data_IF_196402402541
#
_entry.id   IF_196402402541
#
_cell.length_a   1.000
_cell.length_b   1.000
_cell.length_c   1.000
_cell.angle_alpha   90.00
_cell.angle_beta   90.00
_cell.angle_gamma   90.00
#
_symmetry.space_group_name_H-M   'P 1'
#
loop_
_entity.id
_entity.type
_entity.pdbx_description
1 polymer ?
#
# COMPACT_ATOMS: atom_id res chain seq x y z
N UNK A 1 26.63 -2.39 -18.51
CA UNK A 1 26.40 -1.11 -17.56
C UNK A 1 25.11 -2.13 -17.05
N UNK A 2 24.66 -1.36 -15.93
CA UNK A 2 23.58 -1.49 -14.99
C UNK A 2 22.75 -0.24 -16.22
N UNK A 3 21.47 -1.12 -16.66
CA UNK A 3 20.09 -0.64 -17.16
C UNK A 3 20.20 0.92 -16.78
N UNK A 4 20.24 1.89 -17.33
CA UNK A 4 19.91 2.96 -16.91
C UNK A 4 19.09 3.36 -16.09
N UNK A 5 19.28 3.85 -14.65
CA UNK A 5 17.97 3.98 -13.96
C UNK A 5 16.59 4.21 -13.72
N UNK A 6 16.67 5.25 -15.36
CA UNK A 6 16.06 5.72 -15.87
C UNK A 6 14.66 4.92 -16.65
N UNK A 7 15.94 3.87 -17.45
CA UNK A 7 15.04 2.60 -18.05
C UNK A 7 13.79 1.57 -17.49
N UNK A 8 14.66 1.29 -16.04
CA UNK A 8 13.75 0.02 -15.10
C UNK A 8 12.45 1.06 -14.50
N UNK A 9 13.00 2.73 -14.02
CA UNK A 9 11.66 3.11 -13.48
C UNK A 9 11.05 3.74 -14.20
N UNK A 10 11.09 3.69 -15.50
CA UNK A 10 9.69 3.93 -17.00
C UNK A 10 9.08 2.93 -17.04
N UNK A 11 9.59 1.42 -16.74
CA UNK A 11 9.24 0.40 -17.20
C UNK A 11 7.89 -0.21 -15.69
N UNK A 12 8.87 0.49 -14.71
CA UNK A 12 8.10 -0.23 -12.95
C UNK A 12 6.67 0.87 -13.71
N UNK A 13 6.76 2.75 -13.65
CA UNK A 13 5.97 3.18 -13.45
C UNK A 13 5.19 2.68 -14.59
N UNK A 14 5.20 2.06 -16.10
CA UNK A 14 4.44 1.55 -17.00
C UNK A 14 3.30 0.56 -16.11
N UNK A 15 3.89 -0.52 -15.71
CA UNK A 15 3.20 -1.35 -15.24
C UNK A 15 2.26 -1.03 -13.80
N UNK A 16 3.11 -0.59 -13.06
CA UNK A 16 1.59 0.07 -12.04
C UNK A 16 0.86 0.95 -13.08
N UNK A 17 0.91 1.90 -13.66
CA UNK A 17 -0.12 2.17 -14.10
C UNK A 17 -1.30 1.55 -15.14
N UNK A 18 -0.56 0.39 -15.84
CA UNK A 18 -1.47 -1.01 -16.74
C UNK A 18 -2.05 -1.21 -15.01
N UNK A 19 -1.49 -2.27 -14.30
CA UNK A 19 -2.17 -3.01 -13.84
C UNK A 19 -3.36 -2.16 -12.89
N UNK A 20 -3.50 -0.84 -12.34
CA UNK A 20 -4.41 -0.21 -11.78
C UNK A 20 -5.54 -0.05 -12.48
N UNK A 21 -5.30 0.36 -13.66
CA UNK A 21 -6.34 0.51 -14.94
C UNK A 21 -7.28 -0.87 -15.07
N UNK A 22 -6.29 -1.50 -15.11
CA UNK A 22 -6.96 -2.69 -15.42
C UNK A 22 -7.54 -3.23 -14.42
N UNK A 23 -7.05 -3.45 -12.92
CA UNK A 23 -8.19 -3.87 -11.61
C UNK A 23 -8.90 -2.59 -11.47
N UNK A 24 -9.03 -1.57 -11.91
CA UNK A 24 -9.98 -0.80 -11.54
C UNK A 24 -11.50 -0.85 -11.85
N UNK A 25 -11.14 -1.82 -13.31
CA UNK A 25 -12.35 -2.07 -14.09
C UNK A 25 -12.63 -3.62 -14.08
N UNK A 26 -12.12 -4.42 -13.18
CA UNK A 26 -11.79 -5.85 -12.98
C UNK A 26 -13.39 -6.29 -11.82
N UNK A 27 -14.30 -7.38 -12.43
CA UNK A 27 -15.32 -7.57 -11.68
C UNK A 27 -15.06 -7.92 -10.14
N UNK A 28 -15.65 -7.62 -9.17
CA UNK A 28 -15.10 -8.13 -7.81
C UNK A 28 -15.56 -9.34 -7.90
N UNK A 29 -16.66 -10.36 -8.43
CA UNK A 29 -17.50 -11.35 -8.46
C UNK A 29 -17.88 -11.97 -7.02
N UNK A 30 -18.48 -10.93 -6.33
CA UNK A 30 -18.66 -11.34 -4.67
C UNK A 30 -19.12 -12.60 -4.14
N UNK A 31 -19.83 -13.81 -5.21
CA UNK A 31 -20.17 -15.09 -5.13
C UNK A 31 -18.64 -15.76 -4.95
N UNK A 32 -17.62 -14.74 -5.59
CA UNK A 32 -16.26 -16.03 -5.04
C UNK A 32 -15.68 -15.76 -3.99
N UNK A 33 -16.10 -14.28 -3.50
CA UNK A 33 -15.19 -13.85 -2.72
C UNK A 33 -16.20 -13.85 -1.21
N UNK A 34 -15.74 -14.53 -0.25
CA UNK A 34 -16.09 -14.71 1.13
C UNK A 34 -15.71 -14.27 2.24
N UNK A 35 -15.76 -12.62 1.83
CA UNK A 35 -15.26 -11.95 3.43
C UNK A 35 -16.38 -11.66 3.99
N UNK A 36 -16.32 -12.15 5.53
CA UNK A 36 -17.18 -11.93 6.68
C UNK A 36 -17.36 -10.70 6.51
N UNK A 37 -16.86 -9.99 6.74
CA UNK A 37 -16.55 -8.51 7.24
C UNK A 37 -17.71 -7.17 5.92
N UNK A 38 -17.32 -8.00 4.53
CA UNK A 38 -18.07 -7.16 3.61
C UNK A 38 -19.48 -7.97 3.26
N UNK A 39 -19.59 -9.25 3.34
CA UNK A 39 -20.85 -10.02 3.62
C UNK A 39 -21.88 -9.78 4.63
N UNK A 40 -21.34 -9.13 6.11
CA UNK A 40 -22.32 -9.18 7.01
C UNK A 40 -22.61 -7.67 6.81
N UNK A 41 -22.03 -6.64 6.38
CA UNK A 41 -21.90 -5.13 5.93
C UNK A 41 -23.05 -5.44 4.91
N UNK A 42 -22.97 -6.15 4.06
CA UNK A 42 -23.80 -6.06 2.43
C UNK A 42 -25.32 -6.49 2.81
N UNK A 43 -25.22 -7.52 4.29
CA UNK A 43 -26.84 -7.75 4.31
C UNK A 43 -27.52 -6.70 5.46
N UNK A 44 -26.54 -6.22 6.49
CA UNK A 44 -27.08 -5.57 7.40
C UNK A 44 -27.34 -3.90 6.91
N UNK A 45 -26.79 -3.46 5.88
CA UNK A 45 -27.23 -2.74 4.79
C UNK A 45 -28.68 -2.65 3.87
N UNK A 46 -28.57 -3.45 3.91
CA UNK A 46 -29.78 -3.84 3.20
C UNK A 46 -29.41 -4.27 1.31
N UNK A 47 -28.29 -3.88 1.47
CA UNK A 47 -27.61 -4.20 0.15
C UNK A 47 -27.82 -5.53 -0.99
N UNK A 48 -27.84 -6.49 -0.05
CA UNK A 48 -28.19 -7.89 -0.56
C UNK A 48 -29.97 -7.85 -1.35
N UNK A 49 -30.40 -7.22 -1.18
CA UNK A 49 -32.08 -7.74 -1.25
C UNK A 49 -32.08 -6.07 -2.32
N UNK A 50 -31.82 -5.15 -2.16
CA UNK A 50 -31.49 -3.61 -3.36
C UNK A 50 -30.72 -3.77 -4.42
N UNK A 51 -30.05 -4.63 -4.31
CA UNK A 51 -29.27 -5.38 -5.59
C UNK A 51 -29.02 -6.34 -5.93
N UNK A 52 -29.60 -6.68 -7.23
CA UNK A 52 -29.67 -7.76 -7.94
C UNK A 52 -28.66 -8.29 -8.05
N UNK A 53 -28.67 -10.03 -8.68
CA UNK A 53 -27.54 -10.92 -8.79
C UNK A 53 -26.65 -10.95 -9.79
N UNK A 54 -26.88 -10.29 -11.07
CA UNK A 54 -26.29 -9.20 -12.12
C UNK A 54 -25.15 -8.66 -11.27
N UNK A 55 -26.09 -7.43 -10.71
CA UNK A 55 -25.02 -6.72 -10.06
C UNK A 55 -23.42 -7.19 -8.98
N UNK A 56 -24.17 -8.18 -8.13
CA UNK A 56 -22.84 -9.17 -7.75
C UNK A 56 -22.09 -9.89 -8.06
N UNK A 57 -22.81 -10.12 -9.74
CA UNK A 57 -21.40 -11.21 -10.65
C UNK A 57 -20.51 -9.71 -11.38
N UNK A 58 -21.24 -8.58 -11.38
CA UNK A 58 -20.25 -7.44 -12.54
C UNK A 58 -19.55 -6.30 -11.91
N UNK A 59 -20.28 -5.73 -10.49
CA UNK A 59 -19.49 -4.83 -9.67
C UNK A 59 -18.29 -5.13 -9.64
N UNK A 60 -17.51 -4.14 -9.68
CA UNK A 60 -15.90 -4.01 -9.56
C UNK A 60 -16.28 -3.74 -7.98
N UNK A 61 -15.08 -4.01 -7.52
CA UNK A 61 -14.48 -3.57 -6.31
C UNK A 61 -14.48 -2.10 -5.64
N UNK A 62 -14.60 -0.80 -6.95
CA UNK A 62 -14.84 0.20 -6.81
C UNK A 62 -15.45 0.59 -6.26
N UNK A 63 -17.29 -0.13 -7.22
CA UNK A 63 -18.95 0.00 -7.08
C UNK A 63 -19.23 -0.30 -5.45
N UNK A 64 -18.75 -1.44 -4.99
CA UNK A 64 -18.67 -2.22 -3.60
C UNK A 64 -18.23 -1.36 -2.55
N UNK A 65 -16.88 -0.61 -2.95
CA UNK A 65 -16.42 0.85 -1.88
C UNK A 65 -17.90 1.50 -2.10
N UNK A 66 -17.70 1.75 -2.96
CA UNK A 66 -18.84 3.01 -3.14
C UNK A 66 -19.96 2.78 -2.24
N UNK A 67 -20.98 2.30 -2.47
CA UNK A 67 -22.20 1.40 -2.08
C UNK A 67 -22.06 1.50 -0.48
N UNK A 68 -20.96 0.60 -0.09
CA UNK A 68 -20.91 0.62 1.68
C UNK A 68 -20.61 1.98 1.73
N UNK A 69 -19.44 2.71 1.48
CA UNK A 69 -19.37 4.09 1.73
C UNK A 69 -20.70 5.29 2.09
N UNK A 70 -21.42 4.82 0.68
CA UNK A 70 -23.04 6.00 1.32
C UNK A 70 -24.20 5.24 2.03
N UNK A 71 -23.32 3.56 2.55
CA UNK A 71 -24.41 3.32 3.54
C UNK A 71 -23.90 3.47 5.28
N UNK A 72 -22.42 4.14 5.05
CA UNK A 72 -21.41 4.13 6.25
C UNK A 72 -21.07 3.49 6.42
N UNK A 73 -20.71 2.19 6.25
CA UNK A 73 -20.36 0.85 6.37
C UNK A 73 -18.69 1.05 6.25
N UNK A 74 -18.18 1.80 7.19
CA UNK A 74 -17.04 2.93 6.11
C UNK A 74 -15.54 1.45 6.67
N UNK A 75 -16.18 0.60 7.87
CA UNK A 75 -14.95 -0.32 7.83
C UNK A 75 -14.91 -1.58 6.86
N UNK A 76 -16.08 -1.63 6.05
CA UNK A 76 -16.50 -2.83 5.13
C UNK A 76 -15.84 -2.04 3.41
N UNK A 77 -16.13 -0.65 3.50
CA UNK A 77 -15.44 -0.10 2.34
C UNK A 77 -14.22 -0.04 2.52
N UNK A 78 -13.75 0.11 3.40
CA UNK A 78 -11.99 -0.14 3.77
C UNK A 78 -11.69 -1.57 3.20
N UNK A 79 -12.01 -2.30 3.61
CA UNK A 79 -12.03 -3.77 3.41
C UNK A 79 -12.16 -4.17 2.47
N UNK A 80 -13.23 -3.39 1.58
CA UNK A 80 -13.69 -3.76 0.19
C UNK A 80 -12.63 -2.93 -1.11
N UNK A 81 -11.96 -1.85 -0.26
CA UNK A 81 -10.55 -1.11 -1.54
C UNK A 81 -9.33 -1.93 -0.82
N UNK A 82 -9.08 -3.27 -0.25
CA UNK A 82 -8.19 -3.84 -0.05
C UNK A 82 -8.12 -4.40 -1.39
N UNK A 83 -9.27 -5.25 -1.64
CA UNK A 83 -9.51 -5.77 -2.92
C UNK A 83 -9.26 -5.15 -4.46
N UNK A 84 -9.90 -3.96 -4.25
CA UNK A 84 -9.66 -2.48 -5.54
C UNK A 84 -8.31 -2.35 -6.05
N UNK A 85 -7.17 -2.67 -5.34
CA UNK A 85 -6.17 -2.19 -5.40
C UNK A 85 -4.78 -3.53 -6.18
N UNK A 86 -4.06 -3.53 -7.04
CA UNK A 86 -3.31 -4.70 -7.21
C UNK A 86 -2.29 -5.00 -6.21
N UNK A 87 -1.52 -6.27 -6.24
CA UNK A 87 -0.79 -6.94 -5.39
C UNK A 87 0.00 -7.44 -6.75
N UNK A 88 1.47 -7.66 -5.79
CA UNK A 88 2.77 -7.98 -6.36
C UNK A 88 2.61 -9.27 -7.51
N UNK A 89 1.68 -9.47 -7.51
CA UNK A 89 1.45 -10.63 -8.10
C UNK A 89 0.74 -10.51 -9.73
N UNK A 90 0.25 -9.13 -9.58
CA UNK A 90 -0.81 -9.01 -10.77
C UNK A 90 0.06 -7.80 -11.41
N UNK A 91 1.42 -7.07 -10.92
CA UNK A 91 2.51 -6.53 -11.54
C UNK A 91 3.48 -7.67 -12.21
N UNK A 92 3.49 -8.68 -11.89
CA UNK A 92 3.97 -10.10 -12.41
C UNK A 92 3.39 -10.63 -13.33
N UNK A 93 2.14 -10.58 -13.17
CA UNK A 93 1.42 -11.27 -14.62
C UNK A 93 1.55 -10.10 -15.55
N UNK A 94 1.17 -8.89 -15.28
CA UNK A 94 1.38 -7.76 -16.46
C UNK A 94 3.05 -8.09 -17.36
N UNK A 95 4.16 -7.71 -16.32
CA UNK A 95 5.29 -8.22 -16.97
C UNK A 95 5.27 -9.39 -17.76
N UNK A 96 4.72 -10.45 -17.43
CA UNK A 96 4.65 -11.87 -18.66
C UNK A 96 4.00 -11.65 -19.97
N UNK A 97 3.35 -10.71 -19.54
CA UNK A 97 2.17 -10.37 -21.60
C UNK A 97 3.24 -10.19 -22.43
N UNK A 98 2.95 -10.96 -22.96
CA UNK A 98 3.56 -10.64 -25.10
C UNK A 98 3.64 -9.33 -25.56
N UNK A 99 2.21 -8.52 -25.08
CA UNK A 99 2.48 -7.25 -25.79
C UNK A 99 3.60 -6.24 -24.63
N UNK A 100 3.39 -6.69 -23.40
CA UNK A 100 4.41 -5.58 -22.51
C UNK A 100 6.36 -6.20 -23.22
N UNK A 101 6.12 -7.80 -23.03
CA UNK A 101 7.73 -8.13 -23.51
C UNK A 101 8.00 -7.27 -25.01
N UNK A 102 7.54 -7.44 -25.86
CA UNK A 102 7.35 -6.93 -27.07
C UNK A 102 7.67 -5.32 -26.76
N UNK A 103 6.79 -4.58 -25.96
CA UNK A 103 6.74 -3.04 -25.99
C UNK A 103 8.33 -3.04 -25.68
N UNK A 104 9.38 -3.69 -24.87
CA UNK A 104 10.79 -3.18 -24.43
C UNK A 104 11.29 -4.44 -25.21
N UNK A 105 11.59 -5.30 -26.24
CA UNK A 105 12.38 -6.36 -26.53
C UNK A 105 13.79 -5.99 -26.57
N UNK A 106 13.83 -4.60 -26.93
CA UNK A 106 15.26 -3.98 -27.65
C UNK A 106 15.96 -3.76 -26.00
N UNK A 107 15.23 -3.06 -25.50
CA UNK A 107 15.75 -2.72 -23.66
C UNK A 107 16.85 -4.31 -23.15
N UNK A 108 17.66 -3.89 -22.73
CA UNK A 108 18.56 -4.93 -22.17
C UNK A 108 19.66 -4.55 -20.92
N UNK A 109 19.50 -5.38 -19.53
CA UNK A 109 20.07 -5.53 -19.07
C UNK A 109 21.58 -6.31 -18.75
N UNK A 110 22.46 -5.24 -18.73
CA UNK A 110 24.25 -6.14 -18.63
C UNK A 110 24.48 -6.46 -20.41
N UNK A 111 23.80 -6.03 -21.46
CA UNK A 111 24.04 -6.49 -22.74
C UNK A 111 22.94 -7.95 -23.03
N UNK A 112 22.55 -8.69 -22.46
CA UNK A 112 21.89 -9.74 -22.45
C UNK A 112 20.79 -9.93 -22.17
N UNK A 113 20.40 -9.78 -20.63
CA UNK A 113 18.57 -10.11 -20.04
C UNK A 113 17.94 -8.72 -20.68
N UNK A 114 16.75 -9.41 -21.22
CA UNK A 114 15.66 -8.06 -21.41
C UNK A 114 15.30 -7.73 -19.97
N UNK A 115 14.88 -6.23 -19.98
CA UNK A 115 14.69 -5.77 -18.84
C UNK A 115 13.47 -6.03 -18.12
N UNK A 116 12.44 -6.33 -19.33
CA UNK A 116 10.99 -6.65 -18.26
C UNK A 116 11.45 -8.28 -17.35
N UNK A 117 12.30 -8.97 -17.83
CA UNK A 117 12.41 -10.40 -17.56
C UNK A 117 13.17 -9.88 -16.25
N UNK A 118 14.40 -8.85 -16.32
CA UNK A 118 15.06 -8.58 -14.73
C UNK A 118 14.19 -7.93 -13.97
N UNK A 119 12.84 -6.85 -14.36
CA UNK A 119 12.33 -6.01 -13.65
C UNK A 119 11.21 -7.51 -12.68
N UNK A 120 10.59 -8.28 -13.56
CA UNK A 120 9.86 -9.76 -13.42
C UNK A 120 10.40 -10.37 -12.20
N UNK A 121 11.63 -10.82 -12.28
CA UNK A 121 12.75 -11.63 -11.25
C UNK A 121 12.69 -11.20 -10.28
N UNK A 122 13.09 -9.85 -10.21
CA UNK A 122 13.10 -9.28 -9.13
C UNK A 122 11.65 -8.56 -8.14
N UNK A 123 10.83 -8.76 -8.73
CA UNK A 123 9.47 -8.88 -8.60
C UNK A 123 9.11 -10.09 -7.36
N UNK A 124 9.38 -11.23 -8.52
CA UNK A 124 9.12 -12.60 -7.78
C UNK A 124 10.63 -13.10 -6.63
N UNK A 125 11.42 -12.39 -6.79
CA UNK A 125 12.55 -12.90 -5.36
C UNK A 125 11.82 -11.53 -4.16
N UNK A 126 11.30 -10.79 -4.41
CA UNK A 126 11.04 -9.60 -2.85
C UNK A 126 9.96 -10.79 -3.07
N UNK A 127 8.89 -10.97 -3.70
CA UNK A 127 7.22 -11.87 -3.11
C UNK A 127 7.89 -13.21 -2.35
N UNK A 128 8.74 -13.68 -2.56
CA UNK A 128 9.30 -14.76 -1.83
C UNK A 128 9.72 -14.83 -0.79
N UNK A 129 10.99 -13.53 -0.51
CA UNK A 129 11.73 -12.98 0.05
C UNK A 129 10.74 -12.52 1.88
N UNK A 130 10.34 -11.78 1.37
CA UNK A 130 9.14 -10.51 1.96
C UNK A 130 7.61 -11.13 1.94
N UNK A 131 6.89 -11.85 2.80
CA UNK A 131 5.82 -12.49 2.56
C UNK A 131 4.70 -11.42 2.64
N UNK A 132 5.14 -10.31 3.55
CA UNK A 132 4.04 -9.23 3.41
C UNK A 132 3.98 -8.71 2.07
N UNK A 133 4.55 -8.75 1.01
CA UNK A 133 4.18 -8.52 -0.16
C UNK A 133 3.52 -9.22 -0.87
N UNK A 134 2.93 -10.61 -0.35
CA UNK A 134 2.70 -11.73 -1.34
C UNK A 134 1.09 -11.84 -1.53
N UNK A 135 -0.01 -10.57 -0.62
CA UNK A 135 -1.23 -11.05 -0.46
C UNK A 135 -1.68 -9.61 -0.24
N UNK A 136 -3.03 -9.44 -0.27
CA UNK A 136 -3.37 -7.54 -0.34
C UNK A 136 -2.97 -7.98 1.12
N UNK A 137 -2.99 -6.59 1.48
CA UNK A 137 -2.47 -6.08 2.91
C UNK A 137 -3.95 -6.34 4.10
N UNK A 138 -3.70 -7.65 5.30
CA UNK A 138 -4.35 -7.89 6.20
C UNK A 138 -4.34 -6.88 7.37
N UNK A 139 -3.42 -6.03 7.72
CA UNK A 139 -3.32 -4.93 8.71
C UNK A 139 -3.50 -3.87 8.07
N UNK A 140 -4.43 -3.65 9.22
CA UNK A 140 -5.20 -2.17 8.97
C UNK A 140 -5.46 -1.54 10.68
N UNK A 141 -5.14 -0.19 10.75
CA UNK A 141 -5.27 0.01 11.88
C UNK A 141 -6.73 0.65 11.70
N UNK A 142 -7.51 0.61 12.97
CA UNK A 142 -8.78 1.83 12.74
C UNK A 142 -8.67 2.91 13.00
N UNK A 143 -9.43 4.03 12.10
CA UNK A 143 -8.94 5.39 12.29
C UNK A 143 -9.30 5.58 14.05
N UNK A 144 -9.68 4.76 14.27
CA UNK A 144 -10.22 4.76 16.35
C UNK A 144 -9.34 4.43 17.41
N UNK A 145 -8.05 3.68 16.34
CA UNK A 145 -6.90 3.50 17.20
C UNK A 145 -6.39 4.72 17.63
N UNK A 146 -5.95 4.65 18.91
CA UNK A 146 -5.43 5.28 19.87
C UNK A 146 -3.66 5.00 19.87
N UNK A 147 -3.32 3.71 20.34
CA UNK A 147 -2.27 3.27 20.60
C UNK A 147 -2.11 2.11 19.13
N UNK A 148 -1.12 2.42 18.85
CA UNK A 148 -0.88 1.01 17.99
C UNK A 148 0.95 0.39 18.34
N UNK A 149 1.34 -0.91 18.25
CA UNK A 149 2.33 -1.26 18.66
C UNK A 149 2.62 -2.52 17.76
N UNK A 150 3.98 -1.87 17.60
CA UNK A 150 4.87 -3.08 16.01
C UNK A 150 5.46 -4.09 16.59
N UNK A 151 5.57 -4.95 17.06
CA UNK A 151 6.95 -6.01 17.29
C UNK A 151 7.41 -6.40 16.10
N UNK A 152 8.71 -6.33 15.89
CA UNK A 152 9.52 -6.36 15.17
C UNK A 152 10.10 -7.38 14.94
N UNK A 153 10.48 -8.13 16.13
CA UNK A 153 11.10 -9.30 16.76
C UNK A 153 11.18 -10.36 15.71
N UNK A 154 9.93 -10.84 15.10
CA UNK A 154 9.98 -11.68 14.14
C UNK A 154 10.29 -11.82 12.79
N UNK A 155 10.43 -10.17 12.52
CA UNK A 155 10.15 -10.14 10.42
C UNK A 155 11.44 -9.41 10.53
N UNK A 156 12.92 -9.06 11.57
CA UNK A 156 13.90 -8.85 11.30
C UNK A 156 14.95 -9.55 10.58
N UNK A 157 15.99 -9.61 9.79
CA UNK A 157 17.23 -10.15 8.93
C UNK A 157 17.55 -10.20 10.71
N UNK A 158 18.51 -11.23 9.53
CA UNK A 158 20.43 -11.37 10.66
C UNK A 158 21.24 -9.91 10.44
N UNK A 159 21.01 -9.15 11.86
CA UNK A 159 22.07 -8.10 11.32
C UNK A 159 23.60 -8.18 11.26
N UNK A 160 24.18 -9.54 11.42
CA UNK A 160 25.81 -9.99 11.01
C UNK A 160 25.94 -9.50 9.08
N UNK A 161 24.74 -9.80 8.69
CA UNK A 161 25.06 -9.99 7.45
C UNK A 161 24.34 -8.59 6.44
N UNK A 162 24.93 -8.54 5.41
CA UNK A 162 24.37 -7.49 4.42
C UNK A 162 23.01 -7.59 4.23
N UNK A 163 22.55 -8.41 3.64
CA UNK A 163 21.30 -8.97 3.48
C UNK A 163 19.94 -8.83 4.49
N UNK A 164 20.61 -9.63 5.54
CA UNK A 164 20.00 -9.51 6.88
C UNK A 164 19.53 -7.66 7.49
N UNK A 165 20.55 -7.29 7.19
CA UNK A 165 20.65 -5.73 7.59
C UNK A 165 19.84 -4.82 6.83
N UNK A 166 19.92 -4.94 5.54
CA UNK A 166 18.74 -4.65 4.38
C UNK A 166 17.47 -4.81 4.09
N UNK A 167 17.09 -6.67 4.71
CA UNK A 167 15.77 -6.91 5.59
C UNK A 167 15.48 -6.06 6.32
N UNK A 168 16.20 -6.01 7.54
CA UNK A 168 15.36 -5.41 8.65
C UNK A 168 15.25 -3.64 7.97
N UNK A 169 15.80 -3.41 7.98
CA UNK A 169 15.54 -2.21 6.70
C UNK A 169 14.09 -1.82 6.47
N UNK A 170 14.03 -2.44 5.46
CA UNK A 170 12.94 -2.24 5.13
C UNK A 170 11.87 -2.95 5.65
N UNK A 171 11.87 -3.59 6.43
CA UNK A 171 10.90 -4.05 7.29
C UNK A 171 10.07 -2.85 8.43
N UNK A 172 11.55 -2.53 8.64
CA UNK A 172 10.88 -1.23 9.68
C UNK A 172 10.79 0.20 9.23
N UNK A 173 11.30 0.35 7.81
CA UNK A 173 10.45 1.60 7.33
C UNK A 173 9.10 1.14 6.66
N UNK A 174 8.73 -0.16 6.55
CA UNK A 174 7.56 -0.43 5.92
C UNK A 174 6.51 -0.25 7.48
N UNK A 175 7.29 -0.69 8.71
CA UNK A 175 6.19 -0.68 9.57
C UNK A 175 5.72 0.41 10.22
N UNK A 176 6.95 1.82 9.94
CA UNK A 176 7.12 2.96 10.30
C UNK A 176 5.69 3.77 9.13
N UNK A 177 5.95 3.23 7.86
CA UNK A 177 4.53 3.42 7.09
C UNK A 177 3.24 2.98 7.22
N UNK A 178 3.54 2.04 7.74
CA UNK A 178 2.08 1.61 8.21
C UNK A 178 1.65 2.57 9.20
N UNK A 179 2.61 2.52 10.42
CA UNK A 179 1.93 3.06 11.85
C UNK A 179 2.02 4.67 11.88
N UNK A 180 2.45 5.54 10.43
CA UNK A 180 2.53 7.23 10.45
C UNK A 180 1.93 7.09 9.20
N UNK A 181 1.69 6.82 8.52
CA UNK A 181 0.86 6.92 6.85
C UNK A 181 -0.40 8.31 7.00
N UNK A 182 -0.86 8.20 8.14
CA UNK A 182 -1.78 9.31 7.91
C UNK A 182 -1.41 10.64 8.86
N UNK A 183 -0.68 10.38 9.36
CA UNK A 183 0.11 11.52 10.00
C UNK A 183 0.26 12.78 9.23
N UNK A 184 1.17 12.67 8.16
CA UNK A 184 1.43 13.41 7.04
C UNK A 184 0.03 13.61 5.83
N UNK A 185 -0.82 12.89 5.89
CA UNK A 185 -2.09 13.57 5.04
C UNK A 185 -2.29 15.35 5.13
N UNK A 186 -1.91 16.00 5.92
CA UNK A 186 -2.52 17.10 5.74
C UNK A 186 -1.55 17.97 4.68
N UNK A 187 -0.07 17.86 4.51
CA UNK A 187 0.64 18.17 3.64
C UNK A 187 0.56 17.80 1.61
N UNK A 188 -0.23 16.80 1.82
CA UNK A 188 -1.09 16.73 0.14
C UNK A 188 -2.68 17.26 0.37
N UNK A 189 -3.30 17.20 1.45
CA UNK A 189 -4.45 17.64 1.18
C UNK A 189 -5.15 18.43 0.27
N UNK A 190 -4.31 19.67 -0.29
CA UNK A 190 -4.55 20.41 -1.16
C UNK A 190 -4.56 20.11 -2.91
N UNK A 191 -3.66 19.52 -2.65
CA UNK A 191 -3.61 18.39 -4.01
C UNK A 191 -4.63 17.23 -4.28
N UNK A 192 -4.59 16.34 -3.31
CA UNK A 192 -5.77 15.30 -3.83
C UNK A 192 -7.13 15.40 -3.39
N UNK A 193 -7.43 15.97 -2.27
CA UNK A 193 -8.97 16.44 -2.23
C UNK A 193 -9.43 16.74 -3.71
N UNK A 194 -9.22 17.56 -4.39
CA UNK A 194 -10.01 18.19 -5.28
C UNK A 194 -10.13 17.07 -6.44
N UNK A 195 -9.52 16.21 -6.33
CA UNK A 195 -8.82 15.09 -7.61
C UNK A 195 -9.75 13.55 -7.05
N UNK A 196 -10.48 13.57 -5.60
CA UNK A 196 -11.30 12.81 -5.03
C UNK A 196 -12.71 12.72 -6.12
N UNK A 197 -13.40 11.95 -6.18
CA UNK A 197 -14.86 12.05 -6.32
C UNK A 197 -15.60 12.17 -5.08
N UNK A 198 -16.80 13.52 -5.48
CA UNK A 198 -17.49 14.38 -4.67
C UNK A 198 -17.70 13.97 -3.23
N UNK A 199 -18.47 12.43 -3.62
CA UNK A 199 -18.96 11.90 -2.39
C UNK A 199 -17.92 11.47 -1.01
N UNK A 200 -16.59 11.81 -1.41
CA UNK A 200 -15.80 11.35 -0.20
C UNK A 200 -15.21 12.92 0.34
N UNK A 201 -14.98 13.85 -0.78
CA UNK A 201 -14.31 15.32 -0.07
C UNK A 201 -14.81 15.57 1.13
N UNK A 202 -15.82 15.53 1.76
CA UNK A 202 -16.72 15.84 3.10
C UNK A 202 -15.81 14.80 4.15
N UNK A 203 -15.59 13.46 3.78
CA UNK A 203 -15.19 13.04 4.85
C UNK A 203 -13.98 13.51 5.21
N UNK A 204 -13.23 12.71 3.52
CA UNK A 204 -11.69 13.30 4.57
C UNK A 204 -11.28 14.63 4.62
N UNK A 205 -11.75 15.45 3.99
CA UNK A 205 -11.83 17.07 4.63
C UNK A 205 -11.65 16.99 6.50
N UNK A 206 -13.25 16.45 6.96
CA UNK A 206 -12.83 16.33 8.16
C UNK A 206 -12.20 15.71 8.54
N UNK A 207 -11.05 14.58 8.40
CA UNK A 207 -10.21 13.63 9.11
C UNK A 207 -8.98 14.37 9.02
N UNK A 208 -8.89 15.29 7.54
CA UNK A 208 -7.77 15.92 7.24
C UNK A 208 -7.47 17.01 8.39
N UNK A 209 -8.63 17.70 9.03
CA UNK A 209 -8.66 18.64 9.92
C UNK A 209 -8.45 17.97 11.55
N UNK A 210 -9.25 17.13 11.68
CA UNK A 210 -8.59 16.36 12.59
C UNK A 210 -7.37 16.34 13.27
N UNK A 211 -6.96 15.30 12.08
CA UNK A 211 -5.58 14.78 12.23
C UNK A 211 -4.46 16.09 12.15
N UNK A 212 -5.02 17.09 11.97
CA UNK A 212 -3.92 18.58 11.83
C UNK A 212 -3.79 18.94 13.60
N UNK A 213 -5.15 18.80 14.08
CA UNK A 213 -5.26 19.60 15.34
C UNK A 213 -4.78 18.35 16.78
N UNK A 214 -4.72 17.42 16.11
CA UNK A 214 -4.16 16.22 17.03
C UNK A 214 -3.08 16.21 17.11
N UNK A 215 -2.40 16.12 18.64
CA UNK A 215 -1.05 15.43 19.03
C UNK A 215 -0.84 14.02 18.75
N UNK A 216 0.34 13.76 18.27
CA UNK A 216 0.64 12.51 17.70
C UNK A 216 1.46 12.24 18.20
N UNK A 217 2.45 11.05 18.58
CA UNK A 217 3.43 10.31 19.30
C UNK A 217 3.76 8.97 18.69
N UNK A 218 5.48 8.89 18.77
CA UNK A 218 6.25 8.01 17.84
C UNK A 218 7.24 7.80 18.83
N UNK A 219 7.11 6.22 19.35
CA UNK A 219 8.23 5.76 20.04
C UNK A 219 9.17 4.97 19.57
N UNK A 220 10.61 4.96 19.65
CA UNK A 220 11.23 3.75 19.04
C UNK A 220 12.01 2.89 20.14
N UNK A 221 11.40 1.99 20.28
CA UNK A 221 12.44 1.34 21.18
C UNK A 221 13.15 0.63 20.81
N UNK A 222 14.57 0.41 21.44
CA UNK A 222 15.80 -0.08 21.30
C UNK A 222 16.76 0.40 19.87
N UNK A 223 16.79 2.03 19.23
CA UNK A 223 16.98 2.32 18.30
C UNK A 223 18.26 1.79 17.84
N UNK A 224 19.29 1.61 18.57
CA UNK A 224 20.59 0.99 18.79
C UNK A 224 20.51 0.31 17.96
N UNK A 225 19.87 -0.77 17.86
CA UNK A 225 19.76 -2.16 16.82
C UNK A 225 19.98 -1.49 15.63
N UNK A 226 19.32 -0.44 15.09
CA UNK A 226 19.56 0.17 13.92
C UNK A 226 20.79 0.84 13.58
N UNK A 227 21.86 0.71 14.25
CA UNK A 227 22.96 1.50 14.51
C UNK A 227 23.75 1.25 12.72
N UNK A 228 24.30 1.63 12.54
CA UNK A 228 25.09 1.16 11.31
C UNK A 228 24.07 0.97 9.80
N UNK A 229 22.81 1.14 9.92
CA UNK A 229 21.66 1.12 8.53
C UNK A 229 21.77 2.40 7.84
N UNK A 230 22.41 3.16 7.61
CA UNK A 230 22.45 4.74 7.50
C UNK A 230 21.18 5.04 6.70
N UNK A 231 20.62 4.01 5.69
CA UNK A 231 19.31 4.76 5.20
C UNK A 231 18.18 4.86 6.55
N UNK A 232 18.11 4.22 7.30
CA UNK A 232 17.03 3.94 8.41
C UNK A 232 17.41 5.20 9.03
N UNK A 233 18.98 5.55 9.51
CA UNK A 233 19.31 6.42 10.16
C UNK A 233 18.66 7.68 9.80
N UNK A 234 18.71 8.03 8.30
CA UNK A 234 18.68 9.04 7.44
C UNK A 234 17.41 9.51 7.54
N UNK A 235 16.22 8.22 7.24
CA UNK A 235 14.63 8.56 7.28
C UNK A 235 14.07 8.78 8.82
N UNK A 236 15.09 8.09 9.97
CA UNK A 236 14.46 8.84 11.26
C UNK A 236 14.58 10.34 11.38
N UNK A 237 16.24 10.59 11.20
CA UNK A 237 16.85 12.19 11.29
C UNK A 237 15.47 12.76 9.97
N UNK A 238 15.42 12.69 8.94
CA UNK A 238 14.45 13.05 8.52
C UNK A 238 13.14 13.97 9.44
N UNK A 239 12.57 12.51 9.38
CA UNK A 239 11.14 12.17 9.85
C UNK A 239 11.28 13.45 11.37
N UNK A 240 12.58 13.22 12.13
CA UNK A 240 11.96 13.92 13.01
C UNK A 240 12.30 15.25 13.05
N UNK A 241 13.21 16.07 12.03
CA UNK A 241 12.95 17.41 11.28
C UNK A 241 11.44 17.93 10.90
N UNK A 242 10.94 16.98 10.30
CA UNK A 242 9.32 17.44 9.31
C UNK A 242 8.19 17.19 10.96
N UNK A 243 8.48 15.81 11.47
CA UNK A 243 7.37 16.00 12.47
C UNK A 243 6.70 16.80 13.34
N UNK A 244 7.42 18.10 13.65
CA UNK A 244 6.76 19.31 14.29
C UNK A 244 6.06 19.84 13.65
N UNK A 245 5.79 19.57 12.19
CA UNK A 245 5.29 20.72 11.37
C UNK A 245 3.66 19.75 11.17
N UNK A 246 3.69 18.90 11.80
CA UNK A 246 2.81 18.21 11.62
C UNK A 246 1.78 17.51 12.97
N UNK A 247 2.44 17.79 14.41
CA UNK A 247 2.23 18.07 15.66
C UNK A 247 2.15 16.25 16.18
N UNK A 248 3.91 15.87 15.73
CA UNK A 248 4.00 14.61 15.88
C UNK A 248 5.52 15.28 16.69
N UNK A 249 5.27 14.14 17.87
CA UNK A 249 6.68 14.15 18.80
C UNK A 249 7.19 13.06 18.82
N UNK A 250 8.52 12.68 18.38
CA UNK A 250 9.20 11.55 18.31
C UNK A 250 10.26 11.18 19.41
N UNK A 251 9.92 10.15 20.33
CA UNK A 251 11.12 9.91 21.42
C UNK A 251 11.85 8.32 21.27
N UNK A 252 12.97 8.21 21.18
CA UNK A 252 13.44 7.38 21.07
C UNK A 252 14.50 6.93 22.62
N UNK A 253 14.63 5.39 22.36
CA UNK A 253 15.65 4.78 23.90
C UNK A 253 16.33 3.74 23.22
#
# INVERSE_FOLDING_TARGET
QPPDAMSVGQIVSKVVSNVYKAKAHSSANLFKYNDPVINEALKESGLDKELGEDWFERATWWEVVDKLFAKKYLHAATVAQRYAVPTIHDFIAELQTESFKNQYADVKVNGSEPVVGFVARCFKAAAAEYAIFSGITVYDFSPETRIAILDMQNVLGDRTTPAGKLKSGIMYLFARQMAVRNYYLPQSAETFIPALPEQYRAYHQARIRELSEEVKHTFYDECHNFAGIDFIQNALNTADLEDRKFNVRTAFS
#
